data_IF_247040849336
#
_entry.id   IF_247040849336
#
_cell.length_a   1.000
_cell.length_b   1.000
_cell.length_c   1.000
_cell.angle_alpha   90.00
_cell.angle_beta   90.00
_cell.angle_gamma   90.00
#
_symmetry.space_group_name_H-M   'P 1'
#
loop_
_entity.id
_entity.type
_entity.pdbx_description
1 polymer ?
#
# COMPACT_ATOMS: atom_id res chain seq x y z
N UNK A 1 1.38 28.14 -6.08
CA UNK A 1 0.10 28.38 -5.29
C UNK A 1 -0.92 27.27 -5.57
N UNK A 2 -1.85 26.18 -4.67
CA UNK A 2 -2.14 25.19 -4.94
C UNK A 2 -3.81 25.43 -5.46
N UNK A 3 -4.21 25.03 -6.28
CA UNK A 3 -5.41 25.18 -6.76
C UNK A 3 -6.64 25.06 -5.58
N UNK A 4 -7.71 25.07 -5.67
CA UNK A 4 -8.59 25.32 -4.57
C UNK A 4 -9.23 23.85 -5.08
N UNK A 5 -8.99 23.61 -6.76
CA UNK A 5 -9.54 22.15 -7.13
C UNK A 5 -8.54 21.08 -6.39
N UNK A 6 -7.27 21.50 -6.34
CA UNK A 6 -6.37 20.47 -5.53
C UNK A 6 -6.93 19.89 -4.29
N UNK A 7 -7.17 21.29 -3.60
CA UNK A 7 -7.43 21.16 -2.21
C UNK A 7 -9.09 20.19 -1.88
N UNK A 8 -9.88 20.27 -2.74
CA UNK A 8 -10.99 19.43 -2.53
C UNK A 8 -10.74 18.20 -3.37
N UNK A 9 -10.37 17.93 -4.15
CA UNK A 9 -9.42 16.46 -4.23
C UNK A 9 -8.98 15.82 -3.26
N UNK A 10 -7.94 16.30 -3.12
CA UNK A 10 -6.95 16.04 -1.67
C UNK A 10 -7.97 15.96 -0.35
N UNK A 11 -8.98 16.64 -0.01
CA UNK A 11 -10.40 16.43 1.44
C UNK A 11 -10.63 15.02 1.13
N UNK A 12 -11.25 14.99 -0.36
CA UNK A 12 -12.23 13.53 -0.31
C UNK A 12 -11.38 12.35 -0.15
N UNK A 13 -10.42 12.75 -0.86
CA UNK A 13 -9.36 11.31 -0.75
C UNK A 13 -9.02 11.44 0.92
N UNK A 14 -8.45 12.27 1.78
CA UNK A 14 -7.94 12.09 2.80
C UNK A 14 -8.69 12.21 3.67
N UNK A 15 -10.07 12.58 3.65
CA UNK A 15 -10.92 12.66 4.87
C UNK A 15 -11.71 11.18 5.21
N UNK A 16 -11.63 10.88 6.83
CA UNK A 16 -11.67 9.85 7.28
C UNK A 16 -13.56 9.37 6.74
N UNK A 17 -13.65 8.33 6.64
CA UNK A 17 -15.18 7.73 6.36
C UNK A 17 -16.07 8.09 7.53
N UNK A 18 -17.40 7.98 7.67
CA UNK A 18 -18.23 7.54 8.64
C UNK A 18 -17.86 6.52 9.74
N UNK A 19 -16.93 5.55 9.33
CA UNK A 19 -17.20 4.24 9.88
C UNK A 19 -15.36 3.98 9.69
N UNK A 20 -14.97 5.03 10.00
CA UNK A 20 -13.52 4.79 9.75
C UNK A 20 -12.89 4.78 11.22
N UNK A 21 -12.40 4.15 11.72
CA UNK A 21 -11.64 3.88 13.34
C UNK A 21 -10.30 4.92 13.10
N UNK A 22 -10.19 5.94 12.08
CA UNK A 22 -9.16 6.51 12.26
C UNK A 22 -9.51 7.73 11.84
N UNK A 23 -8.31 9.06 12.84
CA UNK A 23 -8.67 10.64 12.07
C UNK A 23 -7.10 11.33 12.05
N UNK A 24 -7.01 12.30 11.40
CA UNK A 24 -6.29 13.30 11.51
C UNK A 24 -5.91 13.92 13.15
N UNK A 25 -4.95 14.14 13.44
CA UNK A 25 -4.50 14.61 14.86
C UNK A 25 -4.73 16.30 14.68
N UNK A 26 -5.18 17.21 15.78
CA UNK A 26 -5.03 18.24 15.92
C UNK A 26 -4.56 19.48 15.05
N UNK A 27 -3.28 18.97 14.61
CA UNK A 27 -2.29 19.84 14.12
C UNK A 27 -2.32 19.30 12.39
N UNK A 28 -3.02 18.10 11.95
CA UNK A 28 -2.82 17.35 10.85
C UNK A 28 -1.34 17.35 10.39
N UNK A 29 -0.84 16.66 11.40
CA UNK A 29 0.67 16.22 11.19
C UNK A 29 0.81 14.24 11.03
N UNK A 30 -0.46 14.09 11.60
CA UNK A 30 -0.47 12.70 12.09
C UNK A 30 -1.98 11.69 12.09
N UNK A 31 -2.00 10.86 11.59
CA UNK A 31 -2.94 10.42 11.54
C UNK A 31 -2.92 8.92 12.48
N UNK A 32 -3.88 9.16 12.88
CA UNK A 32 -4.11 7.85 14.57
C UNK A 32 -5.28 7.39 14.20
N UNK A 33 -5.17 6.01 14.48
CA UNK A 33 -6.51 5.15 15.39
C UNK A 33 -7.59 6.42 16.52
N UNK A 34 -8.44 5.64 16.56
CA UNK A 34 -9.40 6.60 17.64
C UNK A 34 -9.48 6.42 18.88
N UNK A 35 -7.93 5.84 19.40
CA UNK A 35 -7.52 5.15 20.56
C UNK A 35 -6.56 6.31 20.84
N UNK A 36 -6.02 7.25 19.89
CA UNK A 36 -4.50 8.04 20.01
C UNK A 36 -3.14 7.01 19.01
N UNK A 37 -3.25 6.07 19.31
CA UNK A 37 -2.52 5.22 18.46
C UNK A 37 -1.97 5.38 17.01
N UNK A 38 -0.75 6.24 16.75
CA UNK A 38 -0.11 6.39 15.25
C UNK A 38 -0.21 5.43 14.52
N UNK A 39 -0.79 6.16 12.77
CA UNK A 39 -0.75 5.15 12.13
C UNK A 39 0.23 5.76 11.24
N UNK A 40 0.66 7.09 10.73
CA UNK A 40 1.80 7.35 9.78
C UNK A 40 1.84 8.83 10.16
N UNK A 41 2.40 9.17 9.63
CA UNK A 41 3.35 10.77 9.56
C UNK A 41 2.53 11.80 7.94
N UNK A 42 2.29 12.66 8.73
CA UNK A 42 1.75 13.79 6.93
C UNK A 42 3.21 13.58 6.02
N UNK A 43 4.06 13.47 6.50
CA UNK A 43 5.27 13.66 5.40
C UNK A 43 5.24 12.57 4.95
N UNK A 44 5.52 11.39 5.71
CA UNK A 44 5.57 10.06 5.36
C UNK A 44 4.48 9.67 3.83
N UNK A 45 3.32 9.97 4.47
CA UNK A 45 1.79 9.77 3.42
C UNK A 45 2.52 10.73 2.32
N UNK A 46 3.08 11.91 2.50
CA UNK A 46 2.80 12.75 1.30
C UNK A 46 4.60 12.44 0.44
N UNK A 47 5.35 11.34 0.96
CA UNK A 47 6.63 10.38 -0.05
C UNK A 47 5.70 9.23 -0.39
N UNK A 48 5.08 8.54 0.10
CA UNK A 48 3.95 7.61 -0.44
C UNK A 48 3.50 7.51 -1.18
N UNK A 49 2.32 8.77 -0.92
CA UNK A 49 1.49 9.00 -2.19
C UNK A 49 1.72 9.34 -3.68
N UNK A 50 3.05 10.18 -3.48
CA UNK A 50 3.93 11.08 -4.39
C UNK A 50 4.64 9.98 -5.36
N UNK A 51 4.81 9.15 -4.74
CA UNK A 51 5.61 7.14 -5.44
C UNK A 51 4.46 6.82 -5.89
N UNK A 52 3.30 6.54 -5.17
CA UNK A 52 2.51 5.84 -5.98
C UNK A 52 1.45 6.51 -7.13
N UNK A 53 1.04 7.70 -7.14
CA UNK A 53 0.67 8.80 -7.87
C UNK A 53 0.63 8.46 -9.35
N UNK A 54 2.20 8.13 -10.27
CA UNK A 54 2.07 7.95 -11.40
C UNK A 54 1.49 6.76 -12.15
N UNK A 55 0.73 6.09 -10.85
CA UNK A 55 0.47 4.65 -10.93
C UNK A 55 -1.31 4.84 -10.73
N UNK A 56 -1.76 6.08 -10.16
CA UNK A 56 -2.55 6.37 -9.73
C UNK A 56 -2.63 5.73 -7.82
N UNK A 57 -4.21 5.92 -6.52
CA UNK A 57 -3.77 6.06 -5.98
C UNK A 57 -5.15 4.77 -5.42
N UNK A 58 -4.42 3.98 -4.43
CA UNK A 58 -5.04 3.11 -4.10
C UNK A 58 -6.53 3.67 -2.91
N UNK A 59 -7.42 3.05 -2.48
CA UNK A 59 -8.40 3.45 -1.41
C UNK A 59 -6.97 4.10 0.04
N UNK A 60 -7.38 5.39 0.87
CA UNK A 60 -6.66 5.37 1.31
C UNK A 60 -6.91 4.81 2.69
N UNK A 61 -8.24 4.25 3.18
CA UNK A 61 -8.33 3.19 4.43
C UNK A 61 -7.56 2.35 4.33
N UNK A 62 -7.25 1.84 2.43
CA UNK A 62 -6.57 0.52 2.42
C UNK A 62 -4.69 0.72 2.69
N UNK A 63 -4.57 2.02 1.91
CA UNK A 63 -3.29 2.38 2.28
C UNK A 63 -3.07 2.27 4.21
N UNK A 64 -3.80 3.33 4.77
CA UNK A 64 -3.69 3.43 6.41
C UNK A 64 -3.45 1.88 7.12
N UNK A 65 -4.43 0.97 6.36
CA UNK A 65 -4.26 -0.32 7.26
C UNK A 65 -3.09 -0.99 6.91
N UNK A 66 -2.59 -1.06 5.49
CA UNK A 66 -1.07 -1.50 5.36
C UNK A 66 -0.08 -0.68 6.55
N UNK A 67 0.17 0.87 6.14
CA UNK A 67 0.89 1.47 7.14
C UNK A 67 1.14 0.82 8.68
N UNK A 68 -0.08 0.90 9.34
CA UNK A 68 -0.78 0.60 10.60
C UNK A 68 0.33 -0.95 10.91
N UNK A 69 0.28 -1.89 10.01
CA UNK A 69 0.49 -3.22 10.17
C UNK A 69 2.35 -3.18 10.04
N UNK A 70 2.71 -2.45 9.75
CA UNK A 70 4.16 -2.00 9.69
C UNK A 70 4.81 -1.36 11.19
N UNK A 71 3.63 -1.06 11.51
CA UNK A 71 4.35 -0.37 13.30
C UNK A 71 4.61 -1.97 14.47
N UNK A 72 4.68 -1.20 15.31
CA UNK A 72 5.10 -2.70 16.06
C UNK A 72 3.94 -2.93 17.27
N UNK A 73 2.82 -1.69 17.45
CA UNK A 73 1.63 -1.58 17.92
C UNK A 73 0.55 -2.25 17.14
N UNK A 74 1.20 -3.02 15.83
CA UNK A 74 0.00 -3.48 15.62
C UNK A 74 -1.09 -5.08 15.81
N UNK A 75 -0.61 -5.56 16.53
CA UNK A 75 -1.06 -6.76 17.06
C UNK A 75 -2.15 -6.12 18.40
N UNK A 76 -1.87 -5.31 18.99
CA UNK A 76 -2.86 -4.25 20.09
C UNK A 76 -4.00 -3.49 19.65
N UNK A 77 -3.52 -3.20 18.05
CA UNK A 77 -4.16 -2.17 17.15
C UNK A 77 -5.35 -3.00 16.96
N UNK A 78 -4.83 -4.30 16.14
CA UNK A 78 -5.61 -5.26 15.14
C UNK A 78 -6.90 -6.25 16.11
N UNK A 79 -6.39 -6.32 17.16
CA UNK A 79 -7.30 -7.02 18.04
C UNK A 79 -8.09 -6.62 18.95
N UNK A 80 -7.87 -4.90 19.34
CA UNK A 80 -8.81 -3.72 19.14
C UNK A 80 -9.89 -3.45 18.26
N UNK A 81 -9.51 -3.19 17.39
CA UNK A 81 -10.39 -3.05 15.80
C UNK A 81 -11.02 -3.68 15.53
N UNK A 82 -10.87 -5.46 15.71
CA UNK A 82 -12.28 -6.78 15.42
C UNK A 82 -12.73 -6.51 16.82
N UNK A 83 -13.00 -6.36 18.18
CA UNK A 83 -13.60 -5.97 18.99
C UNK A 83 -14.26 -4.73 18.83
N UNK A 84 -13.91 -3.65 18.77
CA UNK A 84 -15.01 -2.68 18.16
C UNK A 84 -16.06 -2.98 16.72
N UNK A 85 -15.20 -3.93 15.86
CA UNK A 85 -16.28 -4.10 14.85
C UNK A 85 -17.22 -5.53 15.43
N UNK A 86 -16.93 -6.08 15.84
CA UNK A 86 -17.99 -7.00 16.58
C UNK A 86 -18.75 -6.12 17.43
N UNK A 87 -18.88 -5.39 18.24
CA UNK A 87 -19.63 -4.86 18.92
C UNK A 87 -20.50 -3.95 18.32
N UNK A 88 -20.32 -3.25 17.05
CA UNK A 88 -20.94 -2.73 16.13
C UNK A 88 -21.87 -3.50 15.52
N UNK A 89 -21.15 -4.69 14.74
CA UNK A 89 -22.12 -5.60 14.19
C UNK A 89 -23.09 -6.36 14.98
N UNK A 90 -22.91 -6.61 16.58
CA UNK A 90 -24.01 -7.11 17.21
C UNK A 90 -25.00 -5.73 17.79
N UNK A 91 -24.60 -4.51 17.76
CA UNK A 91 -25.64 -3.86 17.99
C UNK A 91 -26.57 -3.17 16.77
N UNK A 92 -25.81 -3.68 15.64
CA UNK A 92 -26.59 -3.29 14.43
C UNK A 92 -27.18 -4.54 13.66
N UNK A 93 -27.35 -5.84 14.29
CA UNK A 93 -27.62 -6.83 14.15
C UNK A 93 -27.09 -7.73 12.70
N UNK A 94 -26.11 -6.89 12.83
CA UNK A 94 -25.42 -7.49 11.55
C UNK A 94 -24.20 -8.40 11.78
N UNK A 95 -23.58 -9.50 10.27
CA UNK A 95 -22.67 -9.91 10.74
C UNK A 95 -21.51 -9.37 10.50
N UNK A 96 -20.39 -9.72 10.91
CA UNK A 96 -18.66 -9.12 10.37
C UNK A 96 -18.60 -9.74 9.40
N UNK A 97 -18.08 -9.16 7.78
CA UNK A 97 -17.82 -9.97 6.77
C UNK A 97 -16.64 -10.96 6.79
N UNK A 98 -17.26 -12.38 6.40
CA UNK A 98 -16.37 -13.19 6.88
C UNK A 98 -14.50 -13.21 6.05
N UNK A 99 -14.71 -12.14 4.97
CA UNK A 99 -13.34 -12.06 4.63
C UNK A 99 -12.33 -10.83 5.29
N UNK A 100 -13.18 -10.05 6.46
CA UNK A 100 -12.36 -9.36 7.48
C UNK A 100 -11.77 -10.26 8.51
N UNK A 101 -11.57 -11.43 8.93
CA UNK A 101 -10.52 -11.80 9.39
C UNK A 101 -9.68 -12.79 8.90
N UNK A 102 -9.70 -12.63 7.32
CA UNK A 102 -8.76 -13.09 6.31
C UNK A 102 -7.76 -12.22 6.15
N UNK A 103 -8.09 -10.88 5.52
CA UNK A 103 -7.33 -9.84 5.67
C UNK A 103 -6.30 -9.35 6.90
N UNK A 104 -7.20 -9.44 8.30
CA UNK A 104 -6.37 -9.03 9.48
C UNK A 104 -5.11 -9.72 9.42
N UNK A 105 -5.55 -11.30 9.40
CA UNK A 105 -4.09 -12.50 9.32
C UNK A 105 -3.44 -12.19 8.07
N UNK A 106 -3.58 -11.76 6.90
CA UNK A 106 -2.46 -11.31 6.08
C UNK A 106 -1.87 -10.03 6.47
N UNK A 107 -2.32 -9.04 7.27
CA UNK A 107 -1.69 -8.21 7.90
C UNK A 107 -0.88 -8.35 8.81
N UNK A 108 -0.83 -9.62 9.53
CA UNK A 108 -0.10 -9.78 10.26
C UNK A 108 1.17 -10.77 9.78
N UNK A 109 1.33 -10.81 8.57
CA UNK A 109 2.26 -11.59 7.83
C UNK A 109 2.90 -10.46 6.99
N UNK A 110 2.36 -8.76 6.96
CA UNK A 110 3.33 -8.11 6.60
C UNK A 110 4.13 -7.76 8.45
N UNK A 111 3.18 -7.72 9.53
CA UNK A 111 4.07 -7.51 10.70
C UNK A 111 5.20 -8.29 10.82
N UNK A 112 4.95 -9.34 10.46
CA UNK A 112 5.95 -10.75 10.49
C UNK A 112 7.05 -10.31 9.56
N UNK A 113 7.14 -9.36 9.01
CA UNK A 113 8.51 -8.94 7.92
C UNK A 113 9.50 -8.32 9.08
N UNK A 114 10.65 -8.88 8.27
CA UNK A 114 11.91 -8.44 8.92
C UNK A 114 11.78 -6.50 8.89
N UNK A 115 12.01 -6.28 10.31
CA UNK A 115 12.35 -4.73 10.59
C UNK A 115 12.50 -3.80 9.19
N UNK A 116 14.17 -4.20 8.56
CA UNK A 116 14.47 -3.56 7.45
C UNK A 116 13.73 -3.45 6.00
N UNK A 117 12.34 -4.55 6.14
CA UNK A 117 11.80 -4.28 4.92
C UNK A 117 10.52 -3.60 5.27
N UNK A 118 10.30 -3.69 6.79
CA UNK A 118 8.71 -2.70 7.13
C UNK A 118 8.99 -1.23 7.47
N UNK A 119 9.86 -0.84 7.67
CA UNK A 119 10.33 0.37 9.03
C UNK A 119 10.71 1.64 8.36
N UNK A 120 11.46 1.23 7.36
CA UNK A 120 11.92 2.78 6.55
C UNK A 120 11.34 3.09 5.30
N UNK A 121 11.07 4.68 5.33
CA UNK A 121 9.97 5.33 4.42
C UNK A 121 10.00 4.04 3.06
N UNK A 122 11.16 3.99 2.36
CA UNK A 122 11.65 3.24 1.20
C UNK A 122 11.01 1.87 1.33
N UNK A 123 10.97 1.42 2.34
CA UNK A 123 10.69 0.16 2.16
C UNK A 123 9.36 0.06 2.30
N UNK A 124 8.70 0.88 3.26
CA UNK A 124 7.11 1.19 3.16
C UNK A 124 5.97 1.66 2.03
N UNK A 125 6.94 2.49 1.27
CA UNK A 125 6.52 2.43 0.00
C UNK A 125 6.78 1.53 -1.29
N UNK A 126 7.73 0.85 -1.02
CA UNK A 126 7.45 -0.84 -2.04
C UNK A 126 6.69 -1.30 -1.66
N UNK A 127 6.34 -1.63 -0.37
CA UNK A 127 5.17 -2.62 -0.03
C UNK A 127 4.04 -2.01 0.07
N UNK A 128 3.60 -0.30 -0.42
CA UNK A 128 2.54 -0.02 -0.59
C UNK A 128 2.53 -0.37 -2.26
N UNK A 129 3.42 -0.06 -3.00
CA UNK A 129 3.92 0.01 -4.53
C UNK A 129 3.23 -1.38 -5.19
N UNK A 130 4.21 -2.77 -3.72
CA UNK A 130 3.73 -4.12 -4.46
C UNK A 130 2.19 -4.67 -4.38
N UNK A 131 1.95 -4.05 -3.09
CA UNK A 131 0.35 -4.45 -2.76
C UNK A 131 -0.81 -3.57 -4.10
N UNK A 132 -0.73 -2.63 -3.97
CA UNK A 132 -1.96 -1.79 -4.35
C UNK A 132 -1.37 -1.90 -6.63
N UNK A 133 -0.09 -2.55 -6.97
CA UNK A 133 0.20 -2.60 -8.31
C UNK A 133 -1.24 -2.78 -8.94
N UNK A 134 -1.33 -3.60 -9.00
CA UNK A 134 -3.15 -3.93 -10.02
C UNK A 134 -4.38 -2.98 -9.46
N UNK A 135 -4.26 -2.04 -8.42
CA UNK A 135 -5.40 -1.87 -7.73
C UNK A 135 -5.25 -0.58 -7.59
N UNK A 136 -4.29 0.31 -7.78
CA UNK A 136 -3.78 1.41 -7.92
C UNK A 136 -5.20 2.45 -8.99
N UNK A 137 -5.35 1.78 -10.08
CA UNK A 137 -6.47 2.29 -10.60
C UNK A 137 -7.64 3.22 -9.99
N UNK A 138 -8.07 2.68 -8.91
CA UNK A 138 -9.22 3.48 -8.23
C UNK A 138 -9.36 5.06 -8.99
N UNK A 139 -8.02 5.68 -8.71
CA UNK A 139 -7.74 6.97 -8.86
C UNK A 139 -7.23 7.39 -9.94
N UNK A 140 -7.21 7.87 -10.92
CA UNK A 140 -6.28 8.29 -11.96
C UNK A 140 -4.71 8.77 -11.47
N UNK A 141 -3.75 9.16 -12.39
CA UNK A 141 -2.99 9.46 -12.05
C UNK A 141 -2.77 11.23 -12.20
N UNK A 142 -3.63 11.51 -12.99
CA UNK A 142 -3.99 12.97 -13.12
C UNK A 142 -4.97 13.51 -11.54
N UNK A 143 -5.63 12.80 -10.89
CA UNK A 143 -6.41 13.24 -9.95
C UNK A 143 -5.26 12.93 -8.70
N UNK A 144 -4.47 11.57 -8.95
CA UNK A 144 -3.44 11.49 -7.75
C UNK A 144 -2.40 12.66 -7.56
N UNK A 145 -2.01 13.05 -8.84
CA UNK A 145 -0.86 14.56 -8.77
C UNK A 145 -2.15 15.69 -7.84
N UNK A 146 -2.90 16.12 -8.45
CA UNK A 146 -3.98 17.02 -7.51
C UNK A 146 -3.89 16.37 -5.79
N UNK A 147 -4.21 15.36 -5.93
CA UNK A 147 -4.68 14.89 -4.31
C UNK A 147 -3.21 15.15 -3.74
N UNK A 148 -1.75 14.79 -3.97
CA UNK A 148 -0.45 15.34 -3.54
C UNK A 148 -0.06 16.76 -3.66
N UNK A 149 -0.31 17.29 -4.72
CA UNK A 149 -0.17 18.97 -4.67
C UNK A 149 -1.40 19.33 -3.59
N UNK A 150 -2.64 18.80 -3.25
CA UNK A 150 -3.16 19.13 -2.22
C UNK A 150 -2.82 18.88 -0.90
N UNK A 151 -2.37 17.83 -0.61
CA UNK A 151 -1.52 17.57 1.01
C UNK A 151 -0.76 18.48 1.16
N UNK A 152 -0.02 19.19 0.33
CA UNK A 152 1.49 19.92 0.71
C UNK A 152 0.44 21.17 1.26
N UNK A 153 -0.38 21.64 0.82
CA UNK A 153 -1.01 22.51 0.68
C UNK A 153 -2.14 22.88 1.80
N UNK A 154 -2.50 21.58 2.46
CA UNK A 154 -3.48 21.18 3.89
C UNK A 154 -2.85 22.27 4.82
N UNK A 155 -3.46 23.06 5.30
CA UNK A 155 -3.32 23.80 6.81
C UNK A 155 -4.27 24.33 6.80
N UNK A 156 -5.89 24.18 6.44
CA UNK A 156 -7.12 24.80 7.00
C UNK A 156 -7.93 23.36 7.93
N UNK A 157 -8.08 23.66 9.15
CA UNK A 157 -8.69 22.63 9.97
C UNK A 157 -9.94 21.76 9.47
N UNK A 158 -10.54 22.56 9.24
CA UNK A 158 -12.47 22.11 9.05
C UNK A 158 -12.28 21.23 7.73
N UNK A 159 -10.89 21.41 6.46
CA UNK A 159 -11.02 20.32 5.35
C UNK A 159 -10.89 18.74 6.00
N UNK A 160 -10.34 18.30 6.90
CA UNK A 160 -9.64 17.08 7.00
C UNK A 160 -11.06 16.77 8.30
N UNK A 161 -12.01 17.20 8.19
CA UNK A 161 -12.59 17.02 9.25
C UNK A 161 -13.72 15.25 8.49
N UNK A 162 -14.25 14.48 9.25
CA UNK A 162 -15.46 13.58 8.75
C UNK A 162 -16.21 13.34 7.47
N UNK A 163 -16.36 12.89 6.79
CA UNK A 163 -16.81 13.24 5.64
C UNK A 163 -18.71 13.05 5.91
N UNK A 164 -19.60 14.08 6.02
CA UNK A 164 -20.97 13.88 6.33
C UNK A 164 -22.18 13.43 5.25
N UNK A 165 -21.51 12.36 4.82
CA UNK A 165 -22.24 11.07 4.18
C UNK A 165 -22.61 9.71 4.77
N UNK A 166 -24.25 10.03 4.46
CA UNK A 166 -24.75 8.60 5.06
C UNK A 166 -24.16 7.36 4.69
N UNK A 167 -23.89 6.49 5.53
CA UNK A 167 -22.76 5.09 5.10
C UNK A 167 -23.64 4.44 4.10
N UNK A 168 -22.46 4.35 3.05
CA UNK A 168 -23.45 3.60 1.81
C UNK A 168 -23.08 1.88 2.54
N UNK A 169 -23.65 1.08 2.04
CA UNK A 169 -23.62 -0.34 2.42
C UNK A 169 -22.63 -0.90 1.11
N UNK A 170 -21.34 -1.80 1.79
CA UNK A 170 -20.30 -2.33 1.31
C UNK A 170 -19.09 -1.14 1.48
N UNK A 171 -19.19 0.18 1.65
CA UNK A 171 -17.95 1.09 1.59
C UNK A 171 -16.45 0.05 2.66
N UNK A 172 -16.75 -0.69 3.34
CA UNK A 172 -15.43 -1.20 3.24
C UNK A 172 -15.19 -2.32 2.68
N UNK A 173 -15.93 -2.84 1.73
CA UNK A 173 -15.60 -4.01 1.23
C UNK A 173 -14.86 -3.49 -0.01
N UNK A 174 -15.63 -1.77 -0.62
CA UNK A 174 -14.73 -1.65 -1.96
C UNK A 174 -13.40 -1.32 -1.62
N UNK A 175 -12.86 -0.09 -0.37
CA UNK A 175 -11.78 0.69 0.06
C UNK A 175 -11.13 -0.60 -0.08
N UNK A 176 -11.12 -2.12 0.90
CA UNK A 176 -10.41 -2.78 1.18
C UNK A 176 -9.80 -4.12 0.23
N UNK A 177 -10.88 -4.35 -0.73
CA UNK A 177 -10.80 -5.03 -1.65
C UNK A 177 -9.27 -4.97 -2.14
N UNK A 178 -8.64 -3.68 -2.72
CA UNK A 178 -7.01 -3.60 -3.13
C UNK A 178 -6.28 -4.19 -2.15
N UNK A 179 -6.50 -4.40 -1.15
CA UNK A 179 -5.54 -4.43 0.31
C UNK A 179 -5.49 -6.43 0.25
N UNK A 180 -6.62 -6.78 0.10
CA UNK A 180 -6.67 -8.10 0.30
C UNK A 180 -6.56 -8.80 -0.77
N UNK A 181 -6.39 -8.35 -2.08
CA UNK A 181 -5.57 -8.59 -3.53
C UNK A 181 -4.46 -8.68 -3.47
N UNK A 182 -3.81 -7.71 -3.17
CA UNK A 182 -2.12 -7.26 -2.76
C UNK A 182 -1.27 -7.88 -1.89
N UNK A 183 -1.84 -8.27 -0.71
CA UNK A 183 -1.47 -9.10 -0.22
C UNK A 183 -1.36 -10.37 0.07
N UNK A 184 -1.74 -11.00 -0.97
CA UNK A 184 -1.37 -12.41 -1.19
C UNK A 184 0.04 -12.55 -1.88
N UNK A 185 0.42 -10.95 -2.66
CA UNK A 185 2.27 -11.11 -2.65
C UNK A 185 2.85 -10.67 -2.41
N UNK A 186 2.78 -10.45 -1.25
CA UNK A 186 3.71 -9.82 0.08
C UNK A 186 4.40 -11.59 0.61
N UNK A 187 5.90 -11.12 -0.34
CA UNK A 187 6.54 -12.46 0.48
C UNK A 187 8.14 -11.48 0.28
N UNK A 188 9.09 -12.07 1.96
CA UNK A 188 10.56 -11.44 2.06
C UNK A 188 11.10 -11.49 0.96
N UNK A 189 11.56 -12.64 0.17
CA UNK A 189 12.05 -12.36 -0.72
C UNK A 189 11.84 -11.88 -1.91
N UNK A 190 10.92 -11.55 -2.21
CA UNK A 190 10.34 -11.07 -3.41
C UNK A 190 10.53 -9.48 -3.28
N UNK A 191 10.38 -8.76 -2.04
CA UNK A 191 10.66 -7.45 -1.11
C UNK A 191 12.00 -6.95 -1.72
N UNK A 192 13.09 -7.91 -1.18
CA UNK A 192 14.59 -7.79 -1.02
C UNK A 192 14.47 -7.64 -2.10
N UNK A 193 14.43 -8.83 -2.99
CA UNK A 193 14.46 -8.62 -5.08
C UNK A 193 14.56 -7.53 -5.43
N UNK A 194 13.07 -7.17 -5.43
CA UNK A 194 12.42 -5.55 -6.07
C UNK A 194 12.94 -4.43 -4.89
N UNK A 195 13.50 -4.49 -4.08
CA UNK A 195 14.43 -3.61 -2.96
C UNK A 195 16.38 -3.41 -3.90
N UNK A 196 16.57 -4.41 -4.37
CA UNK A 196 17.54 -4.65 -4.94
C UNK A 196 17.66 -4.46 -6.37
N UNK A 197 16.86 -4.57 -7.15
CA UNK A 197 17.44 -5.15 -8.54
C UNK A 197 15.93 -3.85 -9.70
N UNK A 198 15.13 -4.42 -8.47
CA UNK A 198 13.48 -3.55 -9.24
C UNK A 198 12.61 -4.66 -9.91
N UNK A 199 13.00 -6.07 -9.89
CA UNK A 199 12.50 -6.99 -10.20
C UNK A 199 11.58 -8.01 -8.97
N UNK A 200 10.49 -8.26 -9.25
CA UNK A 200 9.41 -9.12 -8.63
C UNK A 200 10.33 -10.89 -8.51
N UNK A 201 10.91 -11.18 -9.81
CA UNK A 201 11.38 -12.37 -9.66
C UNK A 201 12.52 -12.16 -10.72
N UNK A 202 14.00 -13.33 -10.21
CA UNK A 202 15.26 -13.19 -11.24
C UNK A 202 14.96 -13.19 -12.95
N UNK A 203 15.12 -12.50 -13.60
CA UNK A 203 15.03 -13.02 -14.98
C UNK A 203 15.56 -13.82 -15.13
N UNK A 204 14.81 -14.77 -15.80
CA UNK A 204 15.42 -16.40 -16.43
C UNK A 204 16.38 -15.49 -18.15
N UNK A 205 17.57 -15.97 -18.43
CA UNK A 205 18.08 -15.78 -19.09
C UNK A 205 17.09 -16.40 -20.50
N UNK A 206 16.69 -15.65 -21.51
CA UNK A 206 16.08 -16.14 -22.53
C UNK A 206 16.95 -17.26 -23.17
N UNK A 207 16.58 -18.22 -23.22
CA UNK A 207 17.26 -19.52 -24.33
C UNK A 207 17.37 -18.91 -25.61
N UNK A 208 18.22 -18.41 -25.75
CA UNK A 208 18.76 -18.15 -27.47
C UNK A 208 18.74 -18.97 -28.04
N UNK A 209 17.94 -19.32 -29.16
CA UNK A 209 17.95 -20.75 -30.16
C UNK A 209 19.06 -20.29 -30.76
N UNK A 210 20.56 -20.48 -30.73
CA UNK A 210 21.81 -20.19 -31.40
C UNK A 210 21.14 -20.78 -32.77
N UNK A 211 21.62 -19.80 -33.68
CA UNK A 211 21.49 -20.47 -34.94
C UNK A 211 22.86 -21.59 -35.12
N UNK A 212 22.99 -22.66 -36.05
CA UNK A 212 23.30 -23.47 -36.32
C UNK A 212 24.77 -22.81 -36.60
N UNK A 213 25.26 -21.56 -37.35
CA UNK A 213 25.84 -20.85 -37.59
C UNK A 213 27.09 -20.25 -36.15
N UNK A 214 26.15 -20.19 -35.17
CA UNK A 214 26.53 -19.88 -33.77
C UNK A 214 26.76 -21.39 -32.68
N UNK A 215 26.53 -22.15 -32.93
CA UNK A 215 27.00 -23.55 -32.84
C UNK A 215 28.41 -23.88 -33.16
N UNK A 216 28.66 -23.49 -34.17
CA UNK A 216 29.40 -23.85 -34.76
C UNK A 216 30.68 -22.65 -34.31
N UNK A 217 30.44 -21.47 -34.65
CA UNK A 217 31.38 -21.33 -34.31
C UNK A 217 31.93 -20.78 -32.85
N UNK A 218 31.02 -21.36 -32.07
CA UNK A 218 31.21 -22.12 -30.58
C UNK A 218 31.90 -22.80 -30.07
N UNK A 219 31.96 -24.17 -31.30
CA UNK A 219 32.39 -25.10 -31.24
C UNK A 219 33.93 -24.54 -31.49
N UNK A 220 33.75 -24.17 -32.59
CA UNK A 220 35.52 -23.83 -33.72
C UNK A 220 36.12 -22.91 -32.25
N UNK A 221 35.22 -22.01 -31.60
CA UNK A 221 36.34 -21.43 -30.41
C UNK A 221 36.92 -22.68 -29.31
N UNK A 222 35.95 -23.24 -28.70
CA UNK A 222 35.79 -24.34 -27.55
C UNK A 222 37.09 -24.64 -28.15
N UNK A 223 37.10 -25.71 -29.45
CA UNK A 223 38.74 -26.53 -29.43
C UNK A 223 39.88 -25.73 -30.21
N UNK A 224 39.74 -24.39 -30.46
CA UNK A 224 40.92 -23.53 -29.99
C UNK A 224 41.34 -22.93 -29.00
N UNK A 225 40.75 -23.02 -27.75
CA UNK A 225 41.38 -23.11 -26.08
C UNK A 225 41.86 -24.11 -26.23
N UNK A 226 41.30 -25.30 -26.54
CA UNK A 226 42.00 -26.86 -26.33
C UNK A 226 43.57 -27.34 -26.54
N UNK A 227 44.39 -26.40 -25.98
CA UNK A 227 45.55 -26.80 -26.42
C UNK A 227 46.13 -28.02 -25.37
N UNK A 228 45.89 -29.02 -25.78
CA UNK A 228 46.62 -30.38 -25.40
C UNK A 228 46.11 -31.05 -27.06
N UNK A 229 47.24 -31.02 -27.35
CA UNK A 229 47.96 -32.45 -28.46
C UNK A 229 49.45 -31.94 -29.13
#
# INVERSE_FOLDING_TARGET
MTDPSDHAAARRYLAPLPVSSWRWDEARQVVEWTDGTTIAFRQELEEILRRLAPRGLPPFQALLMLLAACHDSWCEVSEHLLAQLGLAASVGRSSLPDWLPEILGRLDTVRALPADLRHDLTARALLAELVFEDSSRLLRPDDASQIVRGLSGLTDPALLAPQNSAPRPFVLQHELRPLYQGLAKVDAETLRLRRQTGLDALVRPAEVDLTPADHIRRLISALRDDVEL
#
